data_IF_677035553294
#
_entry.id   IF_677035553294
#
_cell.length_a   1.000
_cell.length_b   1.000
_cell.length_c   1.000
_cell.angle_alpha   90.00
_cell.angle_beta   90.00
_cell.angle_gamma   90.00
#
_symmetry.space_group_name_H-M   'P 1'
#
loop_
_entity.id
_entity.type
_entity.pdbx_description
1 polymer ?
#
# COMPACT_ATOMS: atom_id res chain seq x y z
N UNK A 1 20.77 13.59 14.41
CA UNK A 1 20.43 12.21 14.21
C UNK A 1 20.10 12.05 12.50
N UNK A 2 20.01 10.91 11.93
CA UNK A 2 20.42 10.50 10.72
C UNK A 2 18.46 10.48 10.55
N UNK A 3 18.30 10.89 9.20
CA UNK A 3 16.74 11.19 8.79
C UNK A 3 16.70 9.64 8.39
N UNK A 4 15.43 8.83 8.77
CA UNK A 4 14.79 7.63 8.03
C UNK A 4 15.09 7.60 7.07
N UNK A 5 15.75 6.49 5.74
CA UNK A 5 15.71 5.98 4.65
C UNK A 5 14.15 5.97 4.48
N UNK A 6 13.78 6.81 2.96
CA UNK A 6 12.72 6.23 2.04
C UNK A 6 12.76 5.70 1.43
N UNK A 7 11.41 4.93 1.60
CA UNK A 7 11.24 3.18 1.15
C UNK A 7 9.87 3.35 0.45
N UNK A 8 9.47 2.32 -0.79
CA UNK A 8 8.37 2.53 -1.40
C UNK A 8 7.17 2.57 -0.57
N UNK A 9 7.31 1.43 0.12
CA UNK A 9 6.02 1.26 0.86
C UNK A 9 6.75 -0.14 1.37
N UNK A 10 5.81 -0.41 2.64
CA UNK A 10 5.79 -1.98 3.53
C UNK A 10 3.96 -1.83 4.12
N UNK A 11 4.13 -3.61 4.15
CA UNK A 11 2.53 -4.39 4.80
C UNK A 11 3.31 -5.37 5.85
N UNK A 12 2.08 -5.43 6.27
CA UNK A 12 2.52 -6.67 7.29
C UNK A 12 2.21 -8.14 6.71
N UNK A 13 3.45 -8.66 7.50
CA UNK A 13 3.81 -10.20 6.87
C UNK A 13 2.32 -10.97 7.44
N UNK A 14 1.57 -10.64 8.01
CA UNK A 14 0.07 -11.42 7.99
C UNK A 14 -0.74 -11.26 6.64
N UNK A 15 -0.33 -10.03 5.97
CA UNK A 15 -0.73 -10.41 4.45
C UNK A 15 -0.35 -12.09 3.49
N UNK A 16 0.52 -12.08 4.21
CA UNK A 16 1.29 -13.89 3.21
C UNK A 16 0.58 -15.21 3.76
N UNK A 17 -0.22 -15.11 5.12
CA UNK A 17 -0.68 -15.94 5.11
C UNK A 17 -2.08 -16.19 4.44
N UNK A 18 -2.92 -15.27 3.99
CA UNK A 18 -3.83 -15.72 3.11
C UNK A 18 -3.37 -16.23 1.62
N UNK A 19 -2.15 -16.06 1.54
CA UNK A 19 -1.24 -16.12 -0.06
C UNK A 19 -0.97 -17.87 -0.12
N UNK A 20 -0.24 -18.30 1.19
CA UNK A 20 0.00 -19.24 1.69
C UNK A 20 -1.70 -20.33 1.99
N UNK A 21 -2.39 -20.19 2.32
CA UNK A 21 -3.42 -20.39 2.62
C UNK A 21 -4.44 -20.98 1.14
N UNK A 22 -4.01 -20.19 0.26
CA UNK A 22 -4.68 -20.09 -1.43
C UNK A 22 -3.62 -21.23 -2.01
N UNK A 23 -2.55 -20.90 -2.09
CA UNK A 23 -1.32 -21.86 -2.89
C UNK A 23 -2.07 -23.29 -2.52
N UNK A 24 -2.14 -23.81 -0.65
CA UNK A 24 -2.51 -24.78 -0.40
C UNK A 24 -3.81 -25.20 -1.23
N UNK A 25 -4.54 -24.70 -0.65
CA UNK A 25 -5.96 -25.06 -1.84
C UNK A 25 -5.86 -25.15 -3.31
N UNK A 26 -4.84 -24.96 -3.85
CA UNK A 26 -4.69 -25.17 -4.76
C UNK A 26 -3.99 -26.39 -5.34
N UNK A 27 -3.38 -27.15 -4.11
CA UNK A 27 -2.47 -28.03 -4.07
C UNK A 27 -0.50 -28.41 -4.05
N UNK A 28 -0.54 -26.98 -4.30
CA UNK A 28 0.84 -26.82 -3.83
C UNK A 28 1.32 -25.81 -2.57
N UNK A 29 2.71 -26.14 -2.24
CA UNK A 29 3.76 -26.23 -1.15
C UNK A 29 4.14 -24.69 -0.82
N UNK A 30 3.76 -23.57 -0.32
CA UNK A 30 3.93 -22.42 -0.38
C UNK A 30 5.72 -22.14 0.28
N UNK A 31 5.80 -23.36 0.81
CA UNK A 31 7.24 -22.94 1.62
C UNK A 31 8.82 -22.65 1.28
N UNK A 32 8.61 -23.29 0.02
CA UNK A 32 9.64 -23.28 -0.79
C UNK A 32 9.80 -21.88 -1.67
N UNK A 33 8.60 -21.56 -1.84
CA UNK A 33 8.44 -19.98 -2.42
C UNK A 33 8.81 -18.63 -1.21
N UNK A 34 7.85 -19.22 0.03
CA UNK A 34 8.35 -17.99 0.77
C UNK A 34 9.94 -17.93 1.27
N UNK A 35 10.17 -18.97 1.24
CA UNK A 35 11.59 -19.19 1.75
C UNK A 35 13.01 -18.16 0.38
N UNK A 36 12.39 -18.30 -0.28
CA UNK A 36 13.36 -17.91 -1.28
C UNK A 36 12.70 -15.89 -1.23
N UNK A 37 11.55 -15.89 -0.81
CA UNK A 37 11.42 -14.38 -0.17
C UNK A 37 11.84 -14.12 0.87
N UNK A 38 12.76 -15.06 1.83
CA UNK A 38 12.86 -14.93 3.19
C UNK A 38 11.82 -14.39 3.86
N UNK A 39 10.62 -15.32 4.01
CA UNK A 39 9.78 -15.45 4.62
C UNK A 39 9.60 -16.99 5.04
N UNK A 40 10.65 -17.12 6.05
CA UNK A 40 10.27 -18.60 7.28
C UNK A 40 9.75 -18.15 8.03
N UNK A 41 9.00 -19.53 8.80
CA UNK A 41 8.68 -19.53 10.17
C UNK A 41 8.44 -18.60 11.01
N UNK A 42 9.95 -18.41 11.81
CA UNK A 42 10.38 -17.39 12.26
C UNK A 42 10.28 -15.79 12.13
N UNK A 43 10.34 -15.51 10.89
CA UNK A 43 9.76 -14.22 10.04
C UNK A 43 8.26 -13.59 10.14
N UNK A 44 7.71 -15.11 10.02
CA UNK A 44 6.21 -14.94 9.80
C UNK A 44 5.46 -14.70 11.20
N UNK A 45 6.56 -15.31 12.66
CA UNK A 45 5.66 -15.31 13.48
C UNK A 45 6.64 -13.73 14.54
N UNK A 46 7.06 -13.48 13.69
CA UNK A 46 7.67 -11.60 14.36
C UNK A 46 6.49 -10.90 14.29
N UNK A 47 6.74 -10.47 15.40
CA UNK A 47 5.83 -9.51 16.33
C UNK A 47 5.88 -8.32 15.49
N UNK A 48 5.15 -7.74 14.53
CA UNK A 48 5.27 -6.12 13.78
C UNK A 48 5.89 -6.89 12.43
N UNK A 49 6.50 -7.70 11.94
CA UNK A 49 7.20 -7.80 11.44
C UNK A 49 6.46 -7.43 9.82
N UNK A 50 7.30 -6.36 8.76
CA UNK A 50 7.09 -6.13 7.99
C UNK A 50 7.56 -6.21 6.26
N UNK A 51 6.84 -6.45 5.37
CA UNK A 51 7.14 -6.96 4.12
C UNK A 51 7.48 -5.88 3.01
N UNK A 52 8.42 -5.37 2.25
CA UNK A 52 8.76 -3.95 1.40
C UNK A 52 7.20 -4.56 0.01
N UNK A 53 6.46 -3.74 -0.14
CA UNK A 53 5.25 -3.92 -1.02
C UNK A 53 5.92 -4.11 -2.72
N UNK A 54 7.43 -4.08 -3.14
CA UNK A 54 7.35 -4.65 -4.62
C UNK A 54 8.03 -6.05 -3.84
N UNK A 55 8.42 -6.54 -2.75
CA UNK A 55 8.45 -8.19 -2.56
C UNK A 55 7.80 -8.62 -2.57
N UNK A 56 6.33 -8.49 -2.20
CA UNK A 56 5.13 -8.77 -2.08
C UNK A 56 4.63 -8.89 -3.80
N UNK A 57 4.42 -7.61 -4.29
CA UNK A 57 4.04 -7.72 -5.72
C UNK A 57 4.96 -9.08 -6.44
N UNK A 58 6.26 -8.84 -6.01
CA UNK A 58 7.41 -10.10 -6.94
C UNK A 58 6.83 -11.54 -6.23
N UNK A 59 6.28 -11.40 -5.34
CA UNK A 59 6.16 -12.74 -4.46
C UNK A 59 4.66 -13.48 -5.10
N UNK A 60 4.17 -12.21 -5.24
CA UNK A 60 2.45 -12.66 -5.91
C UNK A 60 2.71 -12.95 -7.08
N UNK A 61 3.01 -12.54 -7.93
CA UNK A 61 3.89 -12.96 -9.44
C UNK A 61 4.34 -14.29 -9.25
N UNK A 62 5.24 -14.37 -8.83
CA UNK A 62 5.80 -15.87 -8.54
C UNK A 62 4.91 -16.80 -8.33
N UNK A 63 4.16 -16.65 -7.34
CA UNK A 63 2.90 -17.37 -6.81
C UNK A 63 1.56 -17.51 -8.16
N UNK A 64 1.47 -17.34 -8.55
CA UNK A 64 0.66 -16.99 -9.95
C UNK A 64 1.23 -17.95 -10.91
N UNK A 65 2.93 -17.80 -11.54
CA UNK A 65 3.59 -18.47 -12.03
C UNK A 65 3.18 -19.97 -11.48
N UNK A 66 3.82 -20.27 -10.44
CA UNK A 66 3.88 -21.59 -9.73
C UNK A 66 2.58 -22.07 -10.00
N UNK A 67 1.60 -21.56 -9.63
CA UNK A 67 0.00 -22.61 -9.27
C UNK A 67 -0.49 -22.01 -11.06
N UNK A 68 -0.55 -21.60 -11.73
CA UNK A 68 -0.98 -21.28 -12.97
C UNK A 68 -2.36 -20.36 -13.01
N UNK A 69 -2.40 -19.91 -11.39
CA UNK A 69 -3.91 -19.07 -11.20
C UNK A 69 -3.92 -17.75 -11.63
N UNK A 70 -4.22 -17.03 -12.92
CA UNK A 70 -3.73 -15.83 -13.24
C UNK A 70 -5.03 -14.47 -12.44
N UNK A 71 -6.03 -15.23 -11.51
CA UNK A 71 -6.26 -14.80 -10.71
C UNK A 71 -6.47 -15.27 -8.89
N UNK A 72 -5.56 -15.66 -9.14
CA UNK A 72 -4.78 -15.75 -7.28
C UNK A 72 -5.28 -14.49 -6.49
N UNK A 73 -4.88 -13.00 -6.50
CA UNK A 73 -5.26 -12.14 -5.88
C UNK A 73 -6.79 -12.36 -5.28
N UNK A 74 -7.30 -12.58 -6.18
CA UNK A 74 -9.14 -12.58 -5.69
C UNK A 74 -9.15 -13.84 -4.80
N UNK A 75 -8.59 -14.61 -5.07
CA UNK A 75 -8.73 -16.35 -4.44
C UNK A 75 -8.40 -15.95 -3.03
N UNK A 76 -6.79 -15.42 -3.01
CA UNK A 76 -6.24 -15.43 -1.63
C UNK A 76 -6.99 -14.23 -0.96
N UNK A 77 -7.64 -13.13 -1.67
CA UNK A 77 -8.27 -12.04 -1.34
C UNK A 77 -9.58 -12.84 0.13
N UNK A 78 -10.50 -13.59 -0.85
CA UNK A 78 -11.46 -14.42 0.30
C UNK A 78 -11.05 -15.11 0.83
N UNK A 79 -9.34 -15.49 1.40
CA UNK A 79 -9.13 -15.93 3.01
C UNK A 79 -8.67 -14.67 3.66
N UNK A 80 -8.96 -13.71 3.48
CA UNK A 80 -8.05 -12.31 4.29
C UNK A 80 -9.21 -12.41 6.03
N UNK A 81 -8.48 -12.19 6.55
CA UNK A 81 -9.02 -12.44 8.14
C UNK A 81 -8.94 -10.87 8.68
N UNK A 82 -9.44 -10.30 9.79
CA UNK A 82 -9.10 -9.23 10.08
C UNK A 82 -7.78 -9.45 10.85
N UNK A 83 -7.36 -10.31 11.44
CA UNK A 83 -6.62 -10.65 12.09
C UNK A 83 -4.98 -10.68 11.34
N UNK A 84 -5.18 -10.36 10.30
CA UNK A 84 -3.69 -10.37 9.17
C UNK A 84 -3.75 -8.91 9.33
N UNK A 85 -4.28 -7.56 9.61
CA UNK A 85 -4.22 -6.71 9.78
C UNK A 85 -3.56 -6.26 10.96
N UNK A 86 -3.33 -7.22 12.10
CA UNK A 86 -3.32 -6.85 13.13
C UNK A 86 -4.23 -5.75 14.54
N UNK A 87 -3.35 -4.91 14.74
CA UNK A 87 -4.42 -4.57 16.15
C UNK A 87 -5.11 -3.70 15.19
N UNK A 88 -4.83 -3.11 14.06
CA UNK A 88 -6.54 -2.41 13.45
C UNK A 88 -7.58 -3.31 12.82
N UNK A 89 -6.93 -4.32 12.95
CA UNK A 89 -7.88 -5.45 12.30
C UNK A 89 -8.38 -6.32 13.55
N UNK A 90 -7.96 -6.20 14.97
CA UNK A 90 -8.88 -6.73 16.01
C UNK A 90 -9.73 -5.69 16.59
N UNK A 91 -9.28 -4.45 16.24
CA UNK A 91 -10.08 -3.12 16.87
C UNK A 91 -11.04 -3.40 15.53
N UNK A 92 -11.24 -3.67 14.32
CA UNK A 92 -12.46 -3.40 13.70
C UNK A 92 -13.26 -4.33 13.81
N UNK A 93 -12.83 -5.59 14.33
CA UNK A 93 -13.57 -6.70 14.50
C UNK A 93 -14.40 -6.39 15.70
N UNK A 94 -13.86 -5.42 16.18
CA UNK A 94 -14.95 -5.40 17.72
C UNK A 94 -15.95 -3.78 17.04
N UNK A 95 -15.62 -3.47 16.25
CA UNK A 95 -16.54 -1.88 15.06
C UNK A 95 -18.51 -2.52 16.09
N UNK A 96 -19.17 -1.46 16.28
CA UNK A 96 -20.46 -1.92 16.39
C UNK A 96 -21.37 -2.08 14.98
N UNK A 97 -20.71 -1.95 13.72
CA UNK A 97 -20.97 -1.87 12.86
C UNK A 97 -20.30 -2.13 11.25
N UNK A 98 -20.59 -2.80 10.17
CA UNK A 98 -19.64 -3.40 9.12
C UNK A 98 -19.01 -1.03 9.02
N UNK A 99 -20.04 -0.15 8.94
CA UNK A 99 -19.35 0.93 8.57
C UNK A 99 -18.17 1.34 9.35
N UNK A 100 -18.55 1.19 10.77
CA UNK A 100 -17.08 1.10 11.73
C UNK A 100 -15.62 0.91 11.32
N UNK A 101 -16.08 -0.97 11.12
CA UNK A 101 -15.10 -1.61 10.69
C UNK A 101 -14.61 -1.39 9.73
N UNK A 102 -15.03 -1.37 8.32
CA UNK A 102 -14.34 -0.19 7.51
C UNK A 102 -13.76 0.99 7.58
N UNK A 103 -14.06 2.10 8.12
CA UNK A 103 -13.52 3.18 8.53
C UNK A 103 -12.33 3.04 9.55
N UNK A 104 -12.49 1.71 10.38
CA UNK A 104 -11.62 1.56 11.22
C UNK A 104 -10.42 1.06 10.29
N UNK A 105 -10.16 0.21 9.68
CA UNK A 105 -9.52 -0.71 8.52
C UNK A 105 -8.61 0.26 7.67
N UNK A 106 -9.19 1.26 7.18
CA UNK A 106 -8.72 2.49 6.53
C UNK A 106 -8.05 3.71 7.41
N UNK A 107 -8.71 4.00 8.28
CA UNK A 107 -8.22 4.95 9.64
C UNK A 107 -6.97 4.48 9.31
N UNK A 108 -6.93 3.25 10.25
CA UNK A 108 -5.49 3.09 11.03
C UNK A 108 -4.93 1.57 9.84
N UNK A 109 -4.62 2.13 8.52
CA UNK A 109 -4.22 1.22 7.31
C UNK A 109 -2.38 1.78 7.50
N UNK A 110 -1.97 2.88 8.38
CA UNK A 110 -0.46 3.28 8.66
C UNK A 110 0.13 2.00 9.73
N UNK A 111 -0.82 1.57 10.61
CA UNK A 111 -0.42 0.36 11.45
C UNK A 111 -0.38 -1.18 10.80
N UNK A 112 -1.00 -1.27 9.55
CA UNK A 112 -0.48 -2.57 8.96
C UNK A 112 -0.09 -2.65 7.66
N UNK A 113 -0.30 -1.18 6.67
CA UNK A 113 0.14 -1.02 5.45
C UNK A 113 0.83 0.68 5.03
N UNK A 114 2.06 0.95 5.04
CA UNK A 114 2.01 2.11 4.51
C UNK A 114 2.72 2.19 2.90
N UNK A 115 2.51 3.09 2.30
CA UNK A 115 2.55 3.03 0.76
C UNK A 115 3.12 4.78 1.04
N UNK A 116 4.38 5.19 0.50
CA UNK A 116 5.06 6.39 0.19
C UNK A 116 4.41 7.62 -0.54
N UNK A 117 3.78 6.41 -1.64
CA UNK A 117 2.78 7.45 -2.44
C UNK A 117 1.38 7.78 -2.47
N UNK A 118 1.18 7.09 -1.44
CA UNK A 118 -0.48 8.03 -1.49
C UNK A 118 -1.09 6.73 -0.51
N UNK A 119 -2.17 7.07 0.06
CA UNK A 119 -3.34 5.95 1.34
C UNK A 119 -4.61 5.77 0.93
N UNK A 120 -5.10 4.68 1.28
CA UNK A 120 -6.27 4.33 0.97
C UNK A 120 -7.61 4.94 1.77
N UNK A 121 -8.58 5.29 1.27
CA UNK A 121 -9.71 6.44 1.83
C UNK A 121 -10.89 5.84 1.88
N UNK A 122 -11.46 6.04 3.31
CA UNK A 122 -13.36 5.47 2.98
C UNK A 122 -13.71 7.25 3.62
N UNK A 123 -14.63 7.59 1.92
CA UNK A 123 -15.05 8.48 1.64
C UNK A 123 -16.83 8.01 2.07
N UNK A 124 -17.74 8.91 2.87
CA UNK A 124 -19.03 8.44 2.80
C UNK A 124 -20.15 9.59 2.08
N UNK A 125 -20.76 9.52 1.72
CA UNK A 125 -21.97 10.56 1.01
C UNK A 125 -23.26 9.84 1.72
N UNK A 126 -24.65 10.08 1.56
CA UNK A 126 -25.76 9.91 1.66
C UNK A 126 -26.35 8.74 1.43
N UNK A 127 -25.90 8.21 0.10
CA UNK A 127 -26.09 6.97 -0.02
C UNK A 127 -25.45 5.77 0.66
N UNK A 128 -24.15 5.55 0.84
CA UNK A 128 -23.35 5.08 1.58
C UNK A 128 -21.78 5.37 1.06
N UNK A 129 -20.90 4.84 1.22
CA UNK A 129 -19.38 4.61 1.20
C UNK A 129 -18.62 4.01 0.50
N UNK A 130 -17.67 4.79 0.00
CA UNK A 130 -16.52 4.10 -1.05
C UNK A 130 -15.18 3.98 -0.21
N UNK A 131 -14.47 2.67 -0.27
CA UNK A 131 -13.04 2.10 -0.36
C UNK A 131 -12.71 1.83 -1.31
N UNK A 132 -11.93 3.26 -0.76
CA UNK A 132 -10.82 3.54 -2.13
C UNK A 132 -9.46 2.36 -1.99
N UNK A 133 -8.71 2.01 -2.96
CA UNK A 133 -7.49 1.56 -2.88
C UNK A 133 -6.43 2.53 -3.49
N UNK A 134 -5.58 2.92 -2.80
CA UNK A 134 -4.62 3.56 -3.49
C UNK A 134 -3.11 2.83 -4.18
N UNK A 135 -3.39 2.50 -5.73
CA UNK A 135 -2.51 1.57 -5.98
C UNK A 135 -1.62 2.95 -7.49
N UNK A 136 -0.46 2.20 -7.43
CA UNK A 136 0.46 2.84 -8.47
C UNK A 136 0.62 2.77 -9.69
N UNK A 137 0.15 3.47 -10.73
CA UNK A 137 -0.01 2.87 -12.14
C UNK A 137 1.15 3.51 -13.01
N UNK A 138 1.38 2.30 -14.43
CA UNK A 138 0.93 2.09 -14.91
C UNK A 138 0.71 0.30 -14.14
N UNK A 139 -0.43 0.04 -14.79
CA UNK A 139 -0.18 -1.60 -14.35
C UNK A 139 0.19 -2.86 -15.17
N UNK A 140 0.72 -3.83 -14.08
CA UNK A 140 1.29 -4.70 -14.74
C UNK A 140 1.20 -5.96 -14.06
N UNK A 141 1.64 -7.60 -14.51
CA UNK A 141 1.17 -8.58 -13.44
C UNK A 141 1.84 -8.57 -12.65
N UNK A 142 2.62 -7.05 -12.00
CA UNK A 142 2.83 -7.50 -10.58
C UNK A 142 2.16 -7.04 -9.44
N UNK A 143 1.58 -5.58 -9.93
CA UNK A 143 0.53 -4.59 -9.39
C UNK A 143 -1.03 -4.89 -9.26
N UNK A 144 -1.56 -5.81 -9.99
CA UNK A 144 -2.97 -6.35 -10.24
C UNK A 144 -3.24 -7.24 -9.31
N UNK A 145 -2.24 -8.03 -9.00
CA UNK A 145 -2.52 -9.07 -7.82
C UNK A 145 -2.77 -8.53 -6.60
N UNK A 146 -2.24 -7.15 -6.27
CA UNK A 146 -2.22 -6.32 -5.04
C UNK A 146 -3.66 -6.30 -5.01
N UNK A 147 -4.01 -5.01 -6.26
CA UNK A 147 -5.90 -4.65 -6.05
C UNK A 147 -6.57 -5.78 -6.17
N UNK A 148 -5.99 -6.67 -6.57
CA UNK A 148 -7.44 -7.67 -6.45
C UNK A 148 -7.58 -8.44 -5.16
N UNK A 149 -6.03 -8.55 -4.38
CA UNK A 149 -6.38 -9.60 -2.83
C UNK A 149 -6.81 -8.63 -1.87
N UNK A 150 -6.46 -6.74 -2.29
CA UNK A 150 -7.33 -5.66 -1.34
C UNK A 150 -8.48 -5.66 -1.18
N UNK A 151 -9.36 -5.69 -2.54
CA UNK A 151 -10.37 -5.45 -2.78
C UNK A 151 -11.43 -6.53 -2.06
N UNK A 152 -11.14 -8.36 -2.84
CA UNK A 152 -11.59 -9.27 -2.53
C UNK A 152 -11.58 -9.25 -0.52
N UNK A 153 -10.64 -8.91 -0.10
CA UNK A 153 -9.84 -9.47 1.60
C UNK A 153 -10.94 -8.15 2.20
N UNK A 154 -11.08 -6.80 1.53
CA UNK A 154 -12.16 -5.91 2.29
C UNK A 154 -13.35 -6.93 2.50
N UNK A 155 -14.23 -7.05 1.59
CA UNK A 155 -15.68 -7.99 1.57
C UNK A 155 -15.29 -8.93 2.08
N UNK A 156 -14.28 -10.04 2.07
CA UNK A 156 -14.06 -11.04 3.30
C UNK A 156 -14.22 -10.41 4.87
N UNK A 157 -13.43 -10.01 5.32
CA UNK A 157 -13.34 -9.43 6.49
C UNK A 157 -14.62 -8.76 6.53
N UNK A 158 -15.58 -8.14 5.98
CA UNK A 158 -16.81 -7.73 6.19
C UNK A 158 -17.83 -8.90 6.18
N UNK A 159 -17.58 -9.73 5.38
CA UNK A 159 -18.72 -10.69 5.26
C UNK A 159 -18.53 -11.63 6.81
N UNK A 160 -17.14 -11.84 7.11
CA UNK A 160 -16.92 -12.98 8.22
C UNK A 160 -17.51 -11.69 9.36
N UNK A 161 -17.39 -10.50 9.61
CA UNK A 161 -18.23 -9.81 10.88
C UNK A 161 -19.55 -9.90 11.03
N UNK A 162 -20.38 -9.75 9.60
CA UNK A 162 -21.17 -9.77 9.40
C UNK A 162 -22.03 -10.99 9.57
N UNK A 163 -21.43 -11.90 9.23
CA UNK A 163 -22.09 -13.31 9.35
C UNK A 163 -23.02 -13.37 8.46
N UNK A 164 -22.67 -13.30 7.09
CA UNK A 164 -23.65 -13.08 6.06
C UNK A 164 -22.80 -12.44 4.80
N UNK A 165 -23.37 -13.09 3.77
CA UNK A 165 -22.46 -12.54 2.35
C UNK A 165 -22.31 -11.06 2.38
N UNK A 166 -21.41 -10.04 2.17
CA UNK A 166 -21.03 -8.85 1.79
C UNK A 166 -20.65 -8.96 0.25
N UNK A 167 -21.66 -7.87 -0.46
CA UNK A 167 -21.57 -7.68 -2.16
C UNK A 167 -21.24 -6.08 -2.03
N UNK A 168 -20.01 -5.53 -3.07
CA UNK A 168 -20.09 -4.17 -3.59
C UNK A 168 -21.38 -3.93 -3.93
N UNK A 169 -21.82 -2.66 -4.17
CA UNK A 169 -22.98 -2.09 -4.64
C UNK A 169 -22.17 -1.76 -6.02
N UNK A 170 -21.11 -1.25 -6.25
CA UNK A 170 -20.15 -0.88 -7.36
C UNK A 170 -18.87 -1.11 -6.90
N UNK A 171 -18.34 -1.60 -7.78
CA UNK A 171 -17.03 -1.82 -8.01
C UNK A 171 -16.28 -1.71 -9.52
N UNK A 172 -15.03 -0.68 -9.32
CA UNK A 172 -14.42 0.04 -10.14
C UNK A 172 -12.87 -0.50 -9.79
N UNK A 173 -12.64 -0.27 -11.24
CA UNK A 173 -10.89 -1.07 -11.57
C UNK A 173 -10.56 -0.05 -12.44
N UNK A 174 -9.22 0.16 -12.07
CA UNK A 174 -8.37 1.37 -12.79
C UNK A 174 -8.12 0.62 -14.45
N UNK A 175 -7.50 -0.54 -14.05
CA UNK A 175 -7.19 -1.30 -15.17
C UNK A 175 -8.25 -1.87 -16.00
N UNK A 176 -7.66 -2.24 -17.33
CA UNK A 176 -8.23 -2.58 -18.41
C UNK A 176 -8.43 -4.03 -17.97
N UNK A 177 -9.87 -4.58 -18.41
CA UNK A 177 -10.34 -6.38 -18.49
C UNK A 177 -9.31 -6.89 -18.58
N UNK A 178 -8.71 -7.89 -17.38
CA UNK A 178 -8.02 -8.79 -17.43
C UNK A 178 -8.69 -10.14 -18.22
N UNK A 179 -8.20 -11.10 -18.50
CA UNK A 179 -8.51 -12.35 -18.91
C UNK A 179 -9.74 -13.00 -18.36
N UNK A 180 -9.28 -12.79 -16.69
CA UNK A 180 -9.97 -13.19 -15.59
C UNK A 180 -11.14 -12.66 -14.86
N UNK A 181 -11.58 -11.23 -16.07
CA UNK A 181 -12.52 -10.56 -15.36
C UNK A 181 -13.69 -10.97 -14.79
N UNK A 182 -14.32 -11.84 -15.19
CA UNK A 182 -15.63 -12.63 -15.08
C UNK A 182 -15.69 -12.79 -13.45
N UNK A 183 -14.32 -13.18 -13.09
CA UNK A 183 -14.43 -13.93 -11.43
C UNK A 183 -14.59 -12.38 -10.55
N UNK A 184 -14.41 -11.17 -10.75
CA UNK A 184 -14.79 -10.28 -10.13
C UNK A 184 -16.12 -10.12 -9.79
N UNK A 185 -17.23 -10.69 -10.40
CA UNK A 185 -18.39 -10.38 -10.84
C UNK A 185 -19.02 -10.88 -9.06
N UNK A 186 -18.24 -12.00 -8.83
CA UNK A 186 -18.58 -12.50 -7.11
C UNK A 186 -18.50 -11.22 -6.50
N UNK A 187 -18.03 -10.27 -6.31
CA UNK A 187 -17.84 -9.19 -5.48
C UNK A 187 -18.50 -8.12 -5.38
N UNK A 188 -19.34 -8.35 -6.87
CA UNK A 188 -20.14 -7.25 -6.72
C UNK A 188 -21.76 -7.39 -7.37
N UNK A 189 -22.41 -6.67 -7.01
CA UNK A 189 -23.60 -7.16 -6.94
C UNK A 189 -24.47 -6.27 -8.69
N UNK A 190 -23.53 -5.82 -9.21
CA UNK A 190 -23.77 -5.04 -10.79
C UNK A 190 -22.31 -5.46 -11.62
N UNK A 191 -22.49 -4.86 -12.53
CA UNK A 191 -21.47 -5.50 -13.73
C UNK A 191 -20.42 -4.25 -12.96
N UNK A 192 -18.98 -4.56 -12.61
CA UNK A 192 -17.81 -4.49 -12.71
C UNK A 192 -17.49 -4.02 -13.56
N UNK A 193 -16.68 -2.02 -13.34
CA UNK A 193 -16.77 -1.18 -14.45
C UNK A 193 -14.87 -1.16 -14.13
N UNK A 194 -14.18 -1.96 -15.51
CA UNK A 194 -13.02 -1.71 -15.59
C UNK A 194 -12.43 -0.75 -16.35
N UNK A 195 -11.11 -0.08 -16.36
CA UNK A 195 -10.49 1.24 -16.82
C UNK A 195 -11.48 2.51 -16.37
N UNK A 196 -11.90 2.55 -15.04
CA UNK A 196 -12.36 3.39 -14.56
C UNK A 196 -11.00 4.21 -13.98
N UNK A 197 -11.61 5.55 -13.01
CA UNK A 197 -10.26 6.63 -12.33
C UNK A 197 -9.90 5.70 -11.50
N UNK A 198 -9.96 4.94 -10.96
CA UNK A 198 -9.52 4.47 -9.75
C UNK A 198 -9.80 3.04 -9.35
N UNK A 199 -9.29 2.49 -8.17
CA UNK A 199 -9.56 1.23 -7.66
C UNK A 199 -10.51 1.37 -6.52
N UNK A 200 -11.63 1.01 -6.66
CA UNK A 200 -12.67 1.56 -5.42
C UNK A 200 -13.77 0.27 -5.29
N UNK A 201 -14.66 0.08 -4.28
CA UNK A 201 -15.91 -0.56 -4.07
C UNK A 201 -16.90 0.10 -3.07
N UNK A 202 -17.63 0.22 -3.57
CA UNK A 202 -19.04 0.87 -2.45
C UNK A 202 -19.66 -0.02 -1.80
N UNK A 203 -20.27 0.31 -0.64
CA UNK A 203 -21.42 -0.32 0.36
C UNK A 203 -22.50 0.37 0.09
N UNK A 204 -23.18 -0.06 0.33
CA UNK A 204 -25.11 0.88 0.33
C UNK A 204 -25.44 0.90 1.73
N UNK A 205 -25.83 2.28 1.98
CA UNK A 205 -26.18 2.59 3.87
C UNK A 205 -26.55 1.29 4.53
N UNK A 206 -27.14 0.58 3.89
CA UNK A 206 -28.08 -0.86 4.33
C UNK A 206 -26.85 -1.62 5.02
N UNK A 207 -26.23 -2.05 4.02
CA UNK A 207 -24.60 -2.84 4.22
C UNK A 207 -23.65 -1.86 5.60
N UNK A 208 -24.01 -0.50 5.28
CA UNK A 208 -23.03 -0.27 6.15
C UNK A 208 -23.39 0.13 7.86
N UNK A 209 -24.73 -0.28 7.76
CA UNK A 209 -25.46 -0.55 9.03
C UNK A 209 -25.74 -1.78 9.87
N UNK A 210 -25.49 -2.90 9.25
CA UNK A 210 -25.21 -3.89 9.68
C UNK A 210 -24.45 -3.94 10.92
N UNK A 211 -24.75 -4.87 11.77
CA UNK A 211 -24.42 -4.61 13.25
C UNK A 211 -23.74 -5.86 13.74
N UNK A 212 -22.43 -5.34 14.19
CA UNK A 212 -21.56 -6.86 14.85
C UNK A 212 -21.98 -7.46 15.83
N UNK A 213 -22.40 -8.57 15.36
CA UNK A 213 -22.96 -9.77 16.68
C UNK A 213 -22.12 -9.50 17.80
N UNK A 214 -20.82 -9.55 17.64
CA UNK A 214 -19.30 -9.94 18.58
C UNK A 214 -19.10 -8.62 19.21
N UNK A 215 -19.82 -7.32 19.30
CA UNK A 215 -19.32 -5.53 19.54
C UNK A 215 -19.47 -6.27 21.06
N UNK A 216 -18.59 -5.64 21.81
CA UNK A 216 -18.28 -5.10 23.26
C UNK A 216 -18.09 -3.94 22.87
N UNK A 217 -18.99 -2.71 23.64
CA UNK A 217 -18.61 -1.65 23.81
C UNK A 217 -17.46 -1.09 24.32
N UNK A 218 -16.96 -1.70 25.72
CA UNK A 218 -15.82 -1.32 26.25
C UNK A 218 -14.56 -1.95 25.56
N UNK A 219 -14.67 -3.29 25.40
CA UNK A 219 -13.15 -3.39 24.45
C UNK A 219 -13.15 -2.71 23.20
N UNK A 220 -14.31 -2.25 22.30
CA UNK A 220 -14.09 -1.17 20.93
C UNK A 220 -13.45 -0.07 21.44
N UNK A 221 -13.77 0.57 22.79
CA UNK A 221 -13.09 2.16 23.29
C UNK A 221 -12.05 1.65 23.54
N UNK A 222 -11.22 0.71 24.36
CA UNK A 222 -10.06 0.32 24.51
C UNK A 222 -8.73 -0.26 23.65
N UNK A 223 -9.42 -0.39 22.21
CA UNK A 223 -8.84 -0.99 21.14
C UNK A 223 -8.63 0.02 20.37
N UNK A 224 -10.00 1.17 20.28
CA UNK A 224 -9.42 2.60 19.67
C UNK A 224 -8.35 3.03 20.09
N UNK A 225 -8.45 3.46 21.69
CA UNK A 225 -7.01 4.05 22.51
C UNK A 225 -5.80 3.59 21.92
N UNK A 226 -5.64 2.39 22.10
CA UNK A 226 -4.66 1.54 21.63
C UNK A 226 -4.16 1.98 20.15
N UNK A 227 -5.19 1.80 19.12
CA UNK A 227 -4.90 1.97 17.72
C UNK A 227 -4.40 3.50 17.74
N UNK A 228 -4.80 4.79 18.52
CA UNK A 228 -4.56 6.03 18.61
C UNK A 228 -3.30 6.14 18.87
N UNK A 229 -3.06 5.21 20.10
CA UNK A 229 -1.86 5.42 20.74
C UNK A 229 -0.61 5.33 20.01
N UNK A 230 -0.78 3.41 19.46
CA UNK A 230 0.16 3.24 18.20
C UNK A 230 0.53 4.28 17.13
N UNK A 231 -1.09 4.77 16.11
CA UNK A 231 -0.66 5.59 15.19
C UNK A 231 -0.30 6.95 15.20
N UNK A 232 -0.33 7.43 16.60
CA UNK A 232 0.61 8.57 16.84
C UNK A 232 2.07 8.30 16.90
N UNK A 233 2.33 7.16 17.67
CA UNK A 233 3.79 6.89 17.50
C UNK A 233 4.17 6.58 16.02
N UNK A 234 3.57 6.02 15.20
CA UNK A 234 4.04 5.45 14.06
C UNK A 234 3.92 7.03 13.25
N UNK A 235 2.91 7.72 12.86
CA UNK A 235 2.65 8.76 12.22
C UNK A 235 3.16 10.45 13.17
N UNK A 236 4.30 10.43 14.34
CA UNK A 236 4.82 11.27 14.56
C UNK A 236 6.09 11.60 13.58
N UNK A 237 5.61 12.67 12.87
CA UNK A 237 6.50 13.42 11.99
C UNK A 237 6.97 14.63 13.16
N UNK A 238 8.24 14.09 13.13
CA UNK A 238 9.38 15.06 14.40
C UNK A 238 10.19 16.13 13.61
N UNK A 239 9.88 16.74 12.48
CA UNK A 239 10.96 17.99 12.15
C UNK A 239 10.01 18.21 10.76
N UNK A 240 10.36 19.40 10.46
CA UNK A 240 9.56 19.80 8.87
C UNK A 240 10.12 19.39 7.96
N UNK A 241 11.48 18.97 7.74
CA UNK A 241 11.99 17.99 7.02
C UNK A 241 11.39 16.31 6.65
N UNK A 242 10.67 15.92 7.47
CA UNK A 242 10.17 14.87 7.04
C UNK A 242 8.40 15.21 6.97
N UNK A 243 7.83 15.49 7.48
CA UNK A 243 6.75 16.58 7.00
C UNK A 243 6.61 16.44 5.25
N UNK A 244 7.87 17.47 4.62
CA UNK A 244 8.23 17.57 3.71
C UNK A 244 8.54 16.56 2.31
N UNK A 245 9.05 15.52 3.35
CA UNK A 245 9.88 14.31 2.36
C UNK A 245 8.68 13.43 2.43
N UNK A 246 7.53 13.62 3.32
CA UNK A 246 6.13 12.69 3.33
C UNK A 246 5.28 13.14 1.98
N UNK A 247 5.27 14.01 2.15
CA UNK A 247 4.67 15.06 1.09
C UNK A 247 4.97 14.99 -0.94
N UNK A 248 6.46 14.91 -0.18
CA UNK A 248 6.94 14.78 -1.69
C UNK A 248 6.29 13.42 -2.70
N UNK A 249 6.19 12.27 -1.81
CA UNK A 249 5.74 11.43 -2.34
C UNK A 249 4.78 11.28 -3.34
N UNK A 250 3.43 11.42 -3.22
CA UNK A 250 1.87 11.82 -4.09
C UNK A 250 2.63 13.11 -5.08
N UNK A 251 3.71 13.91 -4.85
CA UNK A 251 4.20 15.19 -5.60
C UNK A 251 5.25 14.34 -6.85
N UNK A 252 5.94 13.69 -6.39
CA UNK A 252 6.84 12.62 -7.54
C UNK A 252 6.05 12.30 -8.39
N UNK A 253 5.31 12.27 -9.60
CA UNK A 253 4.54 12.19 -10.91
C UNK A 253 4.95 12.73 -12.03
N UNK A 254 4.42 12.32 -13.01
CA UNK A 254 4.83 12.60 -14.82
C UNK A 254 5.90 13.18 -15.04
N UNK A 255 6.90 12.62 -14.82
CA UNK A 255 8.07 13.45 -15.12
C UNK A 255 8.61 14.97 -14.90
N UNK A 256 7.29 15.39 -13.69
CA UNK A 256 7.78 16.60 -13.11
C UNK A 256 8.32 16.79 -11.84
N UNK A 257 9.22 17.79 -11.80
CA UNK A 257 9.99 18.16 -10.15
C UNK A 257 8.94 18.91 -9.49
N UNK A 258 8.94 18.54 -8.29
CA UNK A 258 7.93 19.34 -7.37
C UNK A 258 8.94 20.39 -6.86
N UNK A 259 8.36 22.05 -6.91
CA UNK A 259 9.13 22.74 -6.58
C UNK A 259 8.44 23.36 -5.11
N UNK A 260 9.34 24.34 -4.35
CA UNK A 260 8.99 25.04 -2.91
C UNK A 260 8.03 25.12 -2.79
N UNK A 261 7.10 26.01 -3.52
CA UNK A 261 6.05 26.88 -3.68
C UNK A 261 4.97 25.43 -3.68
N UNK A 262 4.47 24.65 -4.67
CA UNK A 262 4.16 23.76 -4.53
C UNK A 262 3.55 23.27 -2.77
N UNK A 263 4.97 22.68 -2.46
CA UNK A 263 5.16 22.05 -0.81
C UNK A 263 4.88 22.98 -0.42
N UNK A 264 4.78 24.07 -0.07
CA UNK A 264 4.76 25.29 0.86
C UNK A 264 3.25 25.75 1.01
N UNK A 265 2.09 25.57 -0.24
CA UNK A 265 1.15 25.51 -0.02
C UNK A 265 0.13 24.37 0.40
N UNK A 266 0.49 22.89 0.39
CA UNK A 266 0.27 22.04 0.84
C UNK A 266 0.50 22.02 1.83
N UNK A 267 1.45 23.01 3.01
CA UNK A 267 1.59 23.38 4.22
C UNK A 267 1.08 24.20 4.80
N UNK A 268 0.49 25.20 4.08
CA UNK A 268 -0.29 26.41 4.53
C UNK A 268 0.73 27.22 4.55
N UNK A 269 1.55 27.38 4.43
CA UNK A 269 2.83 28.02 4.38
C UNK A 269 3.16 29.24 3.09
N UNK A 270 4.11 30.51 3.78
CA UNK A 270 4.36 31.23 2.58
C UNK A 270 5.56 30.09 2.48
N UNK A 271 6.29 30.87 0.90
CA UNK A 271 7.51 29.77 0.51
C UNK A 271 8.78 30.43 1.52
N UNK A 272 8.62 31.63 1.52
CA UNK A 272 9.95 32.62 2.44
C UNK A 272 9.86 32.05 4.05
N UNK A 273 8.77 31.50 4.32
CA UNK A 273 8.88 31.01 5.54
C UNK A 273 8.78 29.26 5.69
N UNK A 274 8.78 28.67 4.75
CA UNK A 274 9.46 27.63 4.52
C UNK A 274 10.71 27.56 4.62
N UNK A 275 11.16 28.45 3.90
CA UNK A 275 12.99 28.22 3.46
C UNK A 275 13.65 28.83 4.80
N UNK A 276 13.11 29.56 5.57
CA UNK A 276 13.76 29.96 6.53
C UNK A 276 13.17 29.03 7.60
N UNK A 277 12.47 27.95 7.65
CA UNK A 277 12.39 27.16 8.86
C UNK A 277 13.53 25.82 8.40
N UNK A 278 13.19 25.79 7.28
CA UNK A 278 14.10 24.35 7.17
C UNK A 278 15.93 25.09 7.12
N UNK A 279 16.06 26.13 7.19
CA UNK A 279 17.66 27.20 7.00
C UNK A 279 18.23 26.57 8.50
N UNK A 280 16.87 26.92 9.76
CA UNK A 280 16.51 26.85 11.16
C UNK A 280 16.87 25.35 11.55
N UNK A 281 16.25 24.32 10.41
CA UNK A 281 16.65 22.84 10.81
C UNK A 281 17.82 22.49 10.27
N UNK A 282 19.34 23.10 9.82
CA UNK A 282 20.27 22.63 8.66
C UNK A 282 19.69 22.54 7.82
N UNK A 283 19.03 22.85 6.66
CA UNK A 283 18.61 21.51 5.31
C UNK A 283 18.35 22.75 4.54
N UNK A 284 18.21 22.19 3.35
CA UNK A 284 17.19 23.07 2.30
C UNK A 284 16.31 22.04 1.67
N UNK A 285 15.28 22.67 1.01
CA UNK A 285 14.52 21.62 0.18
C UNK A 285 14.96 20.85 -1.02
N UNK A 286 16.06 21.38 -1.62
CA UNK A 286 16.82 20.62 -2.85
C UNK A 286 17.91 19.66 -2.05
N UNK A 287 18.08 19.43 -0.82
CA UNK A 287 19.22 18.88 -0.10
C UNK A 287 17.84 17.47 0.60
N UNK A 288 16.36 17.95 0.90
CA UNK A 288 15.56 16.76 1.16
C UNK A 288 14.90 16.22 -0.22
N UNK A 289 14.82 16.86 -1.07
CA UNK A 289 14.09 16.72 -2.54
C UNK A 289 15.26 15.35 -3.30
N UNK A 290 16.41 15.87 -2.96
CA UNK A 290 17.65 15.06 -3.56
C UNK A 290 17.89 13.27 -3.33
N UNK A 291 17.65 13.63 -1.93
CA UNK A 291 17.57 12.69 -0.08
C UNK A 291 16.73 11.41 -0.88
N UNK A 292 15.23 12.14 -0.74
CA UNK A 292 14.07 11.66 -1.09
C UNK A 292 14.21 10.95 -2.46
N UNK A 293 14.40 11.21 -3.62
CA UNK A 293 14.52 10.46 -5.31
C UNK A 293 15.50 9.71 -4.45
N UNK A 294 16.78 9.30 -4.39
CA UNK A 294 18.14 8.73 -3.88
C UNK A 294 17.85 7.94 -3.44
N UNK A 295 16.58 7.97 -2.21
CA UNK A 295 16.38 6.22 -1.30
C UNK A 295 15.45 5.42 -1.97
N UNK A 296 14.38 6.45 -2.92
CA UNK A 296 13.55 5.74 -3.46
C UNK A 296 14.25 5.05 -4.90
N UNK A 297 15.30 5.72 -5.32
CA UNK A 297 15.75 5.14 -6.71
C UNK A 297 16.29 3.97 -6.17
N UNK A 298 16.86 3.69 -5.11
CA UNK A 298 17.54 2.61 -4.98
C UNK A 298 16.96 1.47 -4.68
N UNK A 299 15.46 2.03 -3.91
CA UNK A 299 14.56 0.85 -3.55
C UNK A 299 13.97 0.54 -4.91
N UNK A 300 13.79 1.44 -5.67
CA UNK A 300 13.28 0.77 -7.02
C UNK A 300 14.60 -0.02 -8.14
N UNK A 301 15.52 0.58 -8.09
CA UNK A 301 16.27 -0.48 -9.08
C UNK A 301 15.86 -1.88 -8.11
N UNK A 302 16.32 -1.82 -6.65
CA UNK A 302 16.78 -3.25 -5.71
C UNK A 302 15.68 -4.26 -6.08
N UNK A 303 14.25 -3.38 -5.80
CA UNK A 303 13.40 -4.36 -5.39
C UNK A 303 12.48 -4.49 -6.58
N UNK A 304 12.46 -3.91 -7.48
CA UNK A 304 11.60 -3.78 -9.35
C UNK A 304 12.25 -4.29 -10.33
N UNK A 305 11.42 -4.86 -11.69
CA UNK A 305 11.76 -4.79 -12.81
C UNK A 305 11.78 -3.70 -13.43
N UNK A 306 11.87 -2.29 -13.14
CA UNK A 306 11.41 -0.99 -13.89
C UNK A 306 12.36 -0.76 -15.17
N UNK A 307 12.14 -0.21 -15.97
CA UNK A 307 13.02 0.40 -16.82
C UNK A 307 13.37 1.72 -15.97
N UNK A 308 14.89 2.04 -16.07
CA UNK A 308 15.41 2.95 -15.73
C UNK A 308 14.40 4.72 -16.23
N UNK A 309 14.01 4.49 -17.63
CA UNK A 309 12.88 5.67 -18.00
C UNK A 309 11.81 5.61 -17.08
N UNK A 310 11.50 4.53 -17.18
CA UNK A 310 10.03 4.31 -15.60
C UNK A 310 10.51 4.92 -14.78
N UNK A 311 11.49 4.59 -14.05
CA UNK A 311 11.88 5.00 -12.57
C UNK A 311 12.45 6.60 -12.87
N UNK A 312 13.16 7.03 -13.71
CA UNK A 312 12.80 8.73 -13.90
C UNK A 312 11.36 9.31 -14.11
N UNK A 313 10.75 8.46 -14.89
CA UNK A 313 9.48 9.26 -14.39
C UNK A 313 9.08 9.13 -13.44
N UNK A 314 8.22 7.91 -13.02
CA UNK A 314 8.31 8.08 -11.30
C UNK A 314 8.84 8.82 -10.53
N UNK A 315 10.18 9.39 -10.36
CA UNK A 315 10.88 10.03 -9.79
C UNK A 315 10.68 11.70 -10.05
N UNK A 316 9.88 12.02 -11.08
CA UNK A 316 10.18 13.48 -11.80
C UNK A 316 10.80 14.19 -12.55
N UNK A 317 11.69 12.77 -13.29
CA UNK A 317 12.55 13.40 -14.37
C UNK A 317 12.30 13.98 -15.18
N UNK A 318 12.90 14.92 -15.88
CA UNK A 318 12.53 14.93 -17.19
C UNK A 318 12.65 13.93 -18.30
N UNK A 319 13.98 13.24 -17.89
CA UNK A 319 14.50 12.35 -19.01
C UNK A 319 15.24 11.14 -18.12
N UNK A 320 15.21 10.00 -18.33
CA UNK A 320 16.25 8.82 -18.02
C UNK A 320 17.47 9.19 -18.12
N UNK A 321 18.08 9.86 -19.14
CA UNK A 321 19.71 10.47 -19.10
C UNK A 321 19.96 11.55 -17.97
N UNK A 322 18.96 12.27 -17.46
CA UNK A 322 18.74 13.23 -16.58
C UNK A 322 18.69 12.37 -14.83
N UNK A 323 18.36 11.60 -14.91
CA UNK A 323 18.00 10.26 -13.68
C UNK A 323 19.41 9.49 -13.89
N UNK A 324 19.91 9.44 -14.95
CA UNK A 324 21.27 8.42 -14.65
C UNK A 324 22.36 9.13 -13.91
N UNK A 325 22.61 10.87 -14.56
CA UNK A 325 23.31 11.60 -14.26
C UNK A 325 23.09 11.73 -12.60
N UNK A 326 21.94 11.93 -12.49
CA UNK A 326 21.70 12.21 -10.69
C UNK A 326 22.07 11.44 -9.96
N UNK A 327 21.37 9.89 -10.26
CA UNK A 327 21.55 9.00 -9.85
C UNK A 327 23.30 8.56 -9.50
N UNK A 328 24.20 8.27 -10.61
CA UNK A 328 26.00 8.57 -10.64
C UNK A 328 26.13 9.28 -9.77
N UNK A 329 25.82 10.53 -9.48
CA UNK A 329 26.31 11.61 -8.73
C UNK A 329 25.90 11.31 -7.48
N UNK A 330 24.69 10.84 -6.70
CA UNK A 330 24.43 9.97 -5.14
C UNK A 330 25.16 9.22 -4.80
N UNK A 331 25.40 8.38 -5.78
CA UNK A 331 25.67 6.81 -5.20
C UNK A 331 27.01 6.36 -5.66
N UNK A 332 27.91 7.20 -6.47
CA UNK A 332 28.93 6.93 -7.39
C UNK A 332 28.81 5.99 -8.54
N UNK A 333 27.76 5.25 -8.39
CA UNK A 333 27.77 4.05 -9.28
C UNK A 333 26.51 4.44 -10.45
N UNK A 334 26.52 3.85 -11.93
CA UNK A 334 25.49 4.13 -12.55
C UNK A 334 24.24 2.97 -12.11
N UNK A 335 23.09 3.59 -12.55
CA UNK A 335 21.72 2.84 -12.05
C UNK A 335 21.95 1.24 -12.95
N UNK A 336 22.30 1.10 -13.81
CA UNK A 336 22.57 -0.71 -13.90
C UNK A 336 23.66 -1.56 -13.56
N UNK A 337 25.08 -0.92 -12.79
CA UNK A 337 25.96 -1.61 -11.94
C UNK A 337 25.23 -1.67 -10.79
N UNK A 338 24.53 -0.88 -10.33
CA UNK A 338 23.94 -0.93 -8.75
C UNK A 338 23.23 -2.14 -8.88
N UNK A 339 22.40 -1.82 -10.11
CA UNK A 339 21.41 -3.19 -10.24
C UNK A 339 21.87 -4.46 -10.40
N UNK A 340 23.06 -4.31 -10.83
CA UNK A 340 24.02 -5.88 -10.97
C UNK A 340 24.65 -6.63 -9.52
N UNK A 341 25.11 -5.25 -9.02
CA UNK A 341 25.68 -5.71 -7.36
C UNK A 341 24.86 -5.75 -6.52
N UNK A 342 23.40 -5.74 -6.64
CA UNK A 342 22.22 -6.47 -6.10
C UNK A 342 21.37 -7.68 -6.13
N UNK A 343 21.84 -7.75 -7.61
CA UNK A 343 21.06 -9.50 -8.15
C UNK A 343 22.76 -10.40 -8.03
N UNK A 344 23.68 -10.29 -7.62
CA UNK A 344 24.78 -11.30 -7.20
C UNK A 344 24.07 -11.77 -5.69
N UNK A 345 24.33 -12.76 -5.83
CA UNK A 345 24.30 -13.17 -4.50
C UNK A 345 25.60 -13.78 -3.66
N UNK A 346 25.90 -12.89 -2.74
CA UNK A 346 26.68 -13.21 -1.84
C UNK A 346 26.36 -14.47 -0.95
#
# INVERSE_FOLDING_TARGET
MARPRVRLGELSVGFVQPLSEALRELGHDPEPLLRRYGLDATRLGEAGARLSIPRYMHLGHAAIEMSGEAALGLRMGRLSRLAHAGLAGVTAAQAPTLGEAARTLLRFEPLYAANYRGHSRFVEDAQGAWLRFYSISPYNDYNRFVVDSLLAGWLAQLTDLAGTPVQAERLEIEFAAPSYAARYQTLCSTPVQFAADGNQLRLSRATLQLANPAHCPSTWQHLLQLCEAELLQRTRVRSLGERITHLLGPLLNGGREPDLEEVALHLQLPSWTLRRKLAEEGTRFRDLLNETRRDLAETYIRDTELAFGEIAYLLGFASAEAFQRAFKRWTGLTPGAFRRSQRQPG
#
